data_IF_689511441183
#
_entry.id   IF_689511441183
#
_cell.length_a   1.000
_cell.length_b   1.000
_cell.length_c   1.000
_cell.angle_alpha   90.00
_cell.angle_beta   90.00
_cell.angle_gamma   90.00
#
_symmetry.space_group_name_H-M   'P 1'
#
loop_
_entity.id
_entity.type
_entity.pdbx_description
1 polymer ?
#
# COMPACT_ATOMS: atom_id res chain seq x y z
N UNK A 1 35.18 -51.05 -35.08
CA UNK A 1 33.99 -50.50 -35.90
C UNK A 1 33.00 -49.86 -34.68
N UNK A 2 32.48 -49.24 -34.67
CA UNK A 2 32.03 -47.87 -35.18
C UNK A 2 32.51 -47.03 -33.88
N UNK A 3 32.85 -46.11 -33.73
CA UNK A 3 32.78 -44.55 -32.99
C UNK A 3 31.70 -44.18 -34.39
N UNK A 4 31.12 -42.97 -33.62
CA UNK A 4 29.96 -42.17 -34.66
C UNK A 4 28.62 -42.72 -33.96
N UNK A 5 27.75 -42.56 -33.17
CA UNK A 5 27.07 -40.84 -33.26
C UNK A 5 26.56 -40.72 -31.52
N UNK A 6 26.88 -40.19 -30.67
CA UNK A 6 26.34 -38.64 -31.05
C UNK A 6 25.54 -37.78 -31.01
N UNK A 7 24.41 -37.25 -30.39
CA UNK A 7 23.10 -36.82 -30.50
C UNK A 7 22.06 -37.12 -30.01
N UNK A 8 20.87 -36.99 -29.39
CA UNK A 8 20.38 -36.09 -29.10
C UNK A 8 19.48 -36.54 -27.78
N UNK A 9 19.51 -35.69 -26.70
CA UNK A 9 18.39 -35.25 -25.23
C UNK A 9 19.17 -35.59 -24.37
N UNK A 10 19.68 -34.76 -23.80
CA UNK A 10 19.77 -34.86 -22.17
C UNK A 10 18.46 -33.97 -21.93
N UNK A 11 17.62 -34.97 -21.31
CA UNK A 11 16.73 -34.43 -20.30
C UNK A 11 17.00 -33.94 -19.01
N UNK A 12 17.53 -33.34 -18.14
CA UNK A 12 18.19 -33.10 -17.07
C UNK A 12 16.52 -31.57 -16.89
N UNK A 13 15.37 -32.40 -16.15
CA UNK A 13 14.26 -31.66 -15.38
C UNK A 13 15.33 -30.72 -14.60
N UNK A 14 15.31 -29.70 -15.40
CA UNK A 14 14.93 -28.29 -14.30
C UNK A 14 13.57 -28.10 -14.54
N UNK A 15 13.21 -28.83 -13.30
CA UNK A 15 12.03 -27.82 -12.67
C UNK A 15 12.42 -26.29 -12.19
N UNK A 16 12.98 -25.87 -12.69
CA UNK A 16 13.02 -24.35 -12.20
C UNK A 16 11.56 -24.21 -11.54
N UNK A 17 12.00 -23.85 -10.53
CA UNK A 17 11.28 -23.25 -9.60
C UNK A 17 10.79 -21.78 -10.11
N UNK A 18 10.07 -21.61 -11.42
CA UNK A 18 9.50 -19.80 -11.70
C UNK A 18 9.22 -19.35 -10.59
N UNK A 19 9.86 -17.95 -10.31
CA UNK A 19 9.09 -17.26 -9.17
C UNK A 19 7.61 -17.67 -8.56
N UNK A 20 7.15 -17.93 -7.99
CA UNK A 20 5.94 -18.39 -7.34
C UNK A 20 5.04 -16.62 -7.00
N UNK A 21 4.68 -16.39 -7.77
CA UNK A 21 3.77 -15.27 -8.18
C UNK A 21 3.28 -15.07 -7.20
N UNK A 22 3.83 -14.15 -6.16
CA UNK A 22 2.98 -14.09 -4.77
C UNK A 22 2.34 -12.55 -5.57
N UNK A 23 0.87 -13.28 -5.63
CA UNK A 23 0.34 -12.23 -5.97
C UNK A 23 -0.32 -11.71 -4.53
N UNK A 24 -0.39 -10.48 -5.07
CA UNK A 24 -0.51 -9.14 -3.66
C UNK A 24 -1.84 -8.99 -3.85
N UNK A 25 -2.46 -8.91 -2.56
CA UNK A 25 -3.98 -9.12 -2.59
C UNK A 25 -4.54 -7.74 -3.63
N UNK A 26 -5.48 -7.64 -3.89
CA UNK A 26 -5.90 -6.35 -4.22
C UNK A 26 -5.75 -5.29 -3.69
N UNK A 27 -5.07 -3.83 -3.58
CA UNK A 27 -4.86 -3.06 -3.08
C UNK A 27 -5.26 -1.92 -2.84
N UNK A 28 -5.73 -1.23 -2.19
CA UNK A 28 -6.21 0.55 -2.12
C UNK A 28 -4.94 1.06 -1.74
N UNK A 29 -3.73 2.27 -1.98
CA UNK A 29 -3.10 2.80 -1.55
C UNK A 29 -2.97 3.93 -1.31
N UNK A 30 -2.37 4.85 -0.23
CA UNK A 30 -2.19 6.34 -0.05
C UNK A 30 -1.25 7.20 -0.68
N UNK A 31 -1.22 8.26 -1.09
CA UNK A 31 -0.31 8.60 -1.25
C UNK A 31 -0.16 10.19 -1.37
N UNK A 32 0.50 10.93 -0.32
CA UNK A 32 0.29 12.41 -0.37
C UNK A 32 1.78 12.66 -0.31
N UNK A 33 1.57 14.05 -1.77
CA UNK A 33 2.86 14.68 -2.32
C UNK A 33 2.49 15.88 -1.55
N UNK A 34 3.64 16.24 -1.03
CA UNK A 34 3.87 17.91 -0.56
C UNK A 34 3.85 18.70 -1.17
N UNK A 35 4.02 19.82 -1.20
CA UNK A 35 4.29 21.41 -2.15
C UNK A 35 5.46 21.68 -2.08
N UNK A 36 6.37 21.29 -1.02
CA UNK A 36 7.88 21.30 -1.34
C UNK A 36 8.28 20.38 -0.15
N UNK A 37 10.00 20.34 -0.29
CA UNK A 37 10.74 19.86 0.18
C UNK A 37 10.71 20.38 1.67
N UNK A 38 10.35 21.83 2.07
CA UNK A 38 10.79 22.56 3.04
C UNK A 38 9.98 22.03 4.58
N UNK A 39 10.79 21.93 5.66
CA UNK A 39 10.62 21.53 6.73
C UNK A 39 8.93 21.37 7.28
N UNK A 40 8.42 22.73 7.07
CA UNK A 40 7.13 22.98 7.15
C UNK A 40 5.95 22.13 6.20
N UNK A 41 6.37 22.23 5.14
CA UNK A 41 5.49 21.69 4.25
C UNK A 41 5.33 19.75 4.30
N UNK A 42 6.86 19.44 4.68
CA UNK A 42 6.87 18.49 5.28
C UNK A 42 5.73 18.12 6.28
N UNK A 43 6.44 18.75 7.17
CA UNK A 43 5.50 18.61 8.47
C UNK A 43 4.10 18.53 8.42
N UNK A 44 3.28 19.49 7.91
CA UNK A 44 2.05 19.48 7.66
C UNK A 44 1.23 18.52 6.68
N UNK A 45 2.31 17.58 5.99
CA UNK A 45 1.94 16.74 5.00
C UNK A 45 1.60 15.58 5.73
N UNK A 46 2.42 15.31 6.67
CA UNK A 46 2.41 14.12 7.90
C UNK A 46 1.10 14.21 8.99
N UNK A 47 0.97 15.62 9.10
CA UNK A 47 -0.09 15.92 10.08
C UNK A 47 -1.96 15.52 8.85
N UNK A 48 -1.79 15.98 7.91
CA UNK A 48 -2.87 15.76 6.61
C UNK A 48 -2.92 14.17 6.56
N UNK A 49 -1.58 13.44 5.92
CA UNK A 49 -1.85 12.00 6.40
C UNK A 49 -2.61 11.75 7.41
N UNK A 50 -1.98 11.85 8.51
CA UNK A 50 -2.66 11.38 10.19
C UNK A 50 -4.77 11.66 9.69
N UNK A 51 -5.05 12.91 9.48
CA UNK A 51 -6.27 12.82 9.32
C UNK A 51 -6.80 11.95 8.09
N UNK A 52 -5.98 12.34 7.20
CA UNK A 52 -7.05 11.45 6.38
C UNK A 52 -6.82 10.13 6.69
N UNK A 53 -6.00 9.24 7.38
CA UNK A 53 -5.89 7.75 7.48
C UNK A 53 -7.05 7.71 8.78
N UNK A 54 -7.08 8.63 9.50
CA UNK A 54 -7.87 8.41 10.50
C UNK A 54 -9.72 8.42 9.67
N UNK A 55 -10.06 9.46 8.66
CA UNK A 55 -11.45 9.43 8.30
C UNK A 55 -11.25 8.31 7.38
N UNK A 56 -10.74 7.39 6.85
CA UNK A 56 -10.68 6.68 5.49
C UNK A 56 -10.65 5.39 6.40
N UNK A 57 -10.11 5.33 7.58
CA UNK A 57 -10.06 4.26 8.41
C UNK A 57 -11.15 3.35 9.24
N UNK A 58 -11.68 4.54 9.50
CA UNK A 58 -13.42 4.29 10.15
C UNK A 58 -14.06 3.31 9.35
N UNK A 59 -13.84 4.01 7.65
CA UNK A 59 -14.91 3.04 6.90
C UNK A 59 -13.79 2.00 6.32
N UNK A 60 -12.25 1.93 6.16
CA UNK A 60 -11.87 0.76 6.09
C UNK A 60 -11.90 -0.67 6.79
N UNK A 61 -12.24 -0.56 8.00
CA UNK A 61 -13.01 -1.10 9.03
C UNK A 61 -13.85 -2.06 8.81
N UNK A 62 -15.31 -1.20 7.80
CA UNK A 62 -15.71 -1.52 7.57
C UNK A 62 -16.64 -2.04 6.09
N UNK A 63 -15.16 -1.95 5.18
CA UNK A 63 -15.10 -2.55 4.27
C UNK A 63 -14.74 -4.43 3.85
N UNK A 64 -15.75 -4.68 3.20
CA UNK A 64 -15.15 -6.58 3.20
C UNK A 64 -14.02 -6.72 1.82
N UNK A 65 -14.29 -5.80 0.67
CA UNK A 65 -13.59 -5.53 -0.41
C UNK A 65 -12.62 -4.51 -1.43
N UNK A 66 -11.88 -4.75 -1.75
CA UNK A 66 -10.97 -3.91 -2.87
C UNK A 66 -12.17 -2.99 -3.63
N UNK A 67 -13.03 -3.71 -4.39
CA UNK A 67 -13.61 -2.66 -5.61
C UNK A 67 -14.96 -1.79 -4.51
N UNK A 68 -15.47 -2.20 -3.47
CA UNK A 68 -16.01 -1.18 -2.10
C UNK A 68 -14.94 -0.12 -1.94
N UNK A 69 -13.85 -0.26 -1.37
CA UNK A 69 -12.74 0.32 -1.36
C UNK A 69 -12.20 1.39 -2.31
N UNK A 70 -12.16 1.29 -3.61
CA UNK A 70 -11.96 1.90 -4.49
C UNK A 70 -13.44 2.80 -4.77
N UNK A 71 -14.67 2.08 -4.54
CA UNK A 71 -15.66 3.10 -4.59
C UNK A 71 -16.02 4.06 -3.84
N UNK A 72 -15.86 3.78 -2.58
CA UNK A 72 -15.82 5.03 -1.38
C UNK A 72 -14.68 6.09 -1.07
N UNK A 73 -13.63 5.57 -1.88
CA UNK A 73 -12.81 6.31 -1.88
C UNK A 73 -12.97 7.58 -2.80
N UNK A 74 -13.55 6.59 -4.24
CA UNK A 74 -14.54 7.78 -5.25
C UNK A 74 -15.04 8.63 -4.80
N UNK A 75 -16.26 8.33 -3.93
CA UNK A 75 -17.24 9.00 -3.63
C UNK A 75 -16.67 9.73 -2.78
N UNK A 76 -15.69 9.70 -2.01
CA UNK A 76 -14.91 11.00 -0.90
C UNK A 76 -13.86 11.87 -1.26
N UNK A 77 -13.71 11.63 -2.21
CA UNK A 77 -12.73 12.82 -2.95
C UNK A 77 -12.55 14.48 -2.18
N UNK A 78 -13.66 15.00 -2.22
CA UNK A 78 -14.16 16.38 -2.02
C UNK A 78 -14.23 16.66 -0.35
N UNK A 79 -14.62 15.19 0.58
CA UNK A 79 -14.37 15.26 1.91
C UNK A 79 -12.43 15.64 2.42
N UNK A 80 -11.94 14.37 1.81
CA UNK A 80 -10.49 14.24 1.96
C UNK A 80 -9.93 15.42 1.27
N UNK A 81 -10.03 16.21 0.75
CA UNK A 81 -9.61 17.49 0.19
C UNK A 81 -9.83 18.27 1.54
N UNK A 82 -11.27 18.57 1.84
CA UNK A 82 -11.80 18.91 2.60
C UNK A 82 -10.81 19.22 4.41
N UNK A 83 -10.81 18.30 4.86
CA UNK A 83 -10.05 17.42 5.16
C UNK A 83 -8.35 18.19 5.64
N UNK A 84 -7.70 17.94 4.16
CA UNK A 84 -6.28 18.39 3.55
C UNK A 84 -6.77 19.90 4.15
N UNK A 85 -7.36 20.87 3.32
CA UNK A 85 -7.23 22.04 3.39
C UNK A 85 -7.53 22.91 4.77
N UNK A 86 -8.61 22.29 5.81
CA UNK A 86 -8.64 22.50 6.91
C UNK A 86 -7.07 22.35 7.38
N UNK A 87 -6.41 21.53 7.63
CA UNK A 87 -5.08 21.13 7.97
C UNK A 87 -4.40 22.73 7.41
N UNK A 88 -4.30 22.60 6.27
CA UNK A 88 -3.46 23.96 5.66
C UNK A 88 -3.60 25.11 6.53
N UNK A 89 -5.01 25.56 6.40
CA UNK A 89 -5.48 26.44 7.21
C UNK A 89 -4.87 26.88 8.53
N UNK A 90 -5.62 25.98 9.33
CA UNK A 90 -4.91 25.46 10.61
C UNK A 90 -3.38 25.94 11.11
N UNK A 91 -2.60 25.39 9.94
CA UNK A 91 -0.87 25.74 10.05
C UNK A 91 -1.00 26.88 9.13
N UNK A 92 -1.48 27.69 8.40
CA UNK A 92 -1.18 29.28 7.81
C UNK A 92 -1.16 29.31 6.41
N UNK A 93 -1.08 27.94 6.18
CA UNK A 93 -1.24 27.88 4.66
C UNK A 93 -2.16 27.92 3.59
N UNK A 94 -2.52 28.42 2.35
CA UNK A 94 -3.50 28.44 1.55
C UNK A 94 -3.55 28.15 0.20
N UNK A 95 -2.48 27.33 -0.24
CA UNK A 95 -2.17 26.75 -1.07
C UNK A 95 -3.33 25.17 -1.74
N UNK A 96 -3.43 25.35 -3.14
CA UNK A 96 -5.20 24.26 -3.63
C UNK A 96 -4.11 22.94 -2.89
N UNK A 97 -5.44 21.69 -3.22
CA UNK A 97 -5.31 20.75 -2.30
C UNK A 97 -6.30 19.73 -3.99
N UNK A 98 -5.88 18.37 -4.10
CA UNK A 98 -6.42 18.08 -5.40
C UNK A 98 -6.19 16.84 -4.74
N UNK A 99 -7.16 16.03 -4.86
CA UNK A 99 -7.39 14.30 -3.92
C UNK A 99 -7.96 13.83 -5.80
N UNK A 100 -7.34 12.37 -5.66
CA UNK A 100 -7.93 11.74 -7.37
C UNK A 100 -7.43 10.22 -6.51
N UNK A 101 -8.42 9.15 -7.05
CA UNK A 101 -8.23 7.97 -7.08
C UNK A 101 -7.67 7.39 -8.89
N UNK A 102 -6.62 6.82 -8.75
CA UNK A 102 -6.00 6.29 -10.16
C UNK A 102 -4.72 5.35 -9.77
N UNK A 103 -4.11 4.82 -10.95
CA UNK A 103 -3.23 4.08 -10.79
C UNK A 103 -1.76 4.73 -10.85
N UNK A 104 -1.02 4.74 -9.74
CA UNK A 104 0.23 5.32 -9.89
C UNK A 104 1.79 4.65 -9.14
N UNK A 105 2.77 5.36 -9.77
CA UNK A 105 3.83 4.52 -9.45
C UNK A 105 4.05 4.08 -7.64
N UNK A 106 4.56 3.44 -6.92
CA UNK A 106 4.56 3.27 -5.68
C UNK A 106 6.58 2.54 -5.83
N UNK A 107 7.23 3.02 -4.86
CA UNK A 107 8.69 2.48 -4.63
C UNK A 107 7.95 1.17 -3.66
N UNK A 108 9.08 0.42 -3.27
CA UNK A 108 9.38 -0.95 -2.41
C UNK A 108 9.15 -0.49 -1.11
N UNK A 109 7.85 -0.48 -0.12
CA UNK A 109 7.54 -0.88 0.93
C UNK A 109 6.98 -2.23 1.59
N UNK A 110 7.88 -2.14 3.07
CA UNK A 110 7.93 -3.55 3.95
C UNK A 110 6.94 -2.60 5.15
N UNK A 111 5.60 -3.30 5.19
CA UNK A 111 4.84 -3.47 6.34
C UNK A 111 4.97 -4.77 7.23
N UNK A 112 5.41 -4.59 8.70
CA UNK A 112 5.78 -6.20 9.42
C UNK A 112 6.63 -6.77 8.36
N UNK A 113 6.08 -8.24 8.45
CA UNK A 113 6.50 -9.14 7.38
C UNK A 113 6.22 -8.88 5.95
N UNK A 114 5.13 -8.02 5.54
CA UNK A 114 4.64 -8.23 4.16
C UNK A 114 5.74 -6.70 3.88
N UNK A 115 6.04 -7.08 2.06
CA UNK A 115 6.68 -6.29 1.27
C UNK A 115 6.00 -6.21 0.09
N UNK A 116 5.62 -4.85 0.19
CA UNK A 116 4.79 -4.36 -1.57
C UNK A 116 6.11 -3.78 -3.08
N UNK A 117 6.32 -4.67 -3.70
CA UNK A 117 7.33 -4.75 -4.58
C UNK A 117 6.94 -3.62 -5.46
N UNK A 118 8.51 -2.28 -6.13
CA UNK A 118 8.02 -1.41 -6.52
C UNK A 118 7.07 -1.78 -8.04
N UNK A 119 6.25 -0.89 -8.24
CA UNK A 119 5.07 -1.01 -9.63
C UNK A 119 3.71 0.08 -9.15
N UNK A 120 3.30 -0.40 -10.05
CA UNK A 120 2.16 0.45 -10.33
C UNK A 120 0.70 0.17 -9.42
N UNK A 121 0.32 0.70 -8.32
CA UNK A 121 -0.96 0.41 -7.95
C UNK A 121 -1.98 1.45 -7.91
N UNK A 122 -3.06 0.61 -7.73
CA UNK A 122 -4.72 1.77 -7.18
C UNK A 122 -4.02 2.35 -6.44
N UNK A 123 -4.48 3.88 -6.20
CA UNK A 123 -4.31 4.96 -4.61
C UNK A 123 -5.35 5.93 -4.84
N UNK A 124 -5.35 6.28 -3.39
CA UNK A 124 -6.12 7.97 -2.98
C UNK A 124 -4.13 8.68 -3.11
N UNK A 125 -4.82 9.62 -4.15
CA UNK A 125 -3.68 10.40 -4.47
C UNK A 125 -3.96 12.32 -3.60
N UNK A 126 -3.03 12.30 -2.54
CA UNK A 126 -3.47 13.93 -2.63
C UNK A 126 -2.26 14.79 -2.85
N UNK A 127 -2.30 15.75 -3.69
CA UNK A 127 -1.33 16.57 -4.19
C UNK A 127 -1.46 18.15 -3.53
N UNK A 128 -0.55 18.42 -2.83
CA UNK A 128 -0.65 19.41 -2.12
C UNK A 128 0.05 20.45 -2.69
N UNK A 129 -0.56 21.85 -2.89
CA UNK A 129 0.02 22.88 -3.70
C UNK A 129 0.80 22.38 -5.58
N UNK A 130 2.23 23.16 -5.12
CA UNK A 130 2.68 22.36 -6.29
C UNK A 130 3.21 21.10 -6.81
N UNK A 131 2.96 20.54 -5.62
CA UNK A 131 3.31 18.82 -5.66
C UNK A 131 4.55 18.28 -6.03
N UNK A 132 5.94 19.51 -5.75
CA UNK A 132 7.35 18.87 -6.14
C UNK A 132 7.94 18.40 -4.53
N UNK A 133 7.31 18.48 -3.54
CA UNK A 133 7.93 18.31 -2.08
C UNK A 133 7.74 16.43 -2.06
N UNK A 134 8.57 16.25 -1.01
CA UNK A 134 8.75 14.43 -0.81
C UNK A 134 6.99 13.62 -0.61
N UNK A 135 7.42 12.58 -1.34
CA UNK A 135 5.92 12.05 -1.14
C UNK A 135 5.82 10.79 0.14
N UNK A 136 4.76 10.53 0.37
CA UNK A 136 4.33 10.01 2.16
C UNK A 136 3.62 8.90 1.04
N UNK A 137 3.61 7.38 1.39
CA UNK A 137 3.04 6.65 0.81
C UNK A 137 2.55 5.49 2.32
N UNK A 138 1.41 4.58 1.90
CA UNK A 138 0.54 3.93 2.62
C UNK A 138 -0.46 2.72 1.94
N UNK A 139 -0.93 1.33 2.76
CA UNK A 139 -1.60 0.90 2.30
C UNK A 139 -2.93 1.20 3.18
N UNK A 140 -4.35 1.85 2.37
CA UNK A 140 -5.61 2.04 3.25
C UNK A 140 -6.55 0.90 3.20
N UNK A 141 -6.65 0.23 2.30
CA UNK A 141 -7.31 -1.34 2.16
C UNK A 141 -6.13 -2.54 1.93
N UNK A 142 -5.79 -3.77 2.28
CA UNK A 142 -6.57 -3.48 4.00
C UNK A 142 -5.78 -2.69 4.78
N UNK A 143 -6.23 -1.99 6.27
CA UNK A 143 -5.26 -0.93 6.33
C UNK A 143 -4.63 -1.50 7.45
N UNK A 144 -3.45 -1.29 6.63
CA UNK A 144 -2.24 -1.14 7.42
C UNK A 144 -1.43 0.13 7.75
N UNK A 145 -1.86 0.84 7.21
CA UNK A 145 -1.78 2.72 7.75
C UNK A 145 -1.91 2.48 9.91
N UNK A 146 -2.56 1.60 10.51
CA UNK A 146 -2.80 1.85 11.70
C UNK A 146 -1.91 0.81 12.33
N UNK A 147 -0.77 0.58 11.59
CA UNK A 147 0.78 -0.40 11.79
C UNK A 147 1.29 0.57 12.63
N UNK A 148 1.61 0.83 14.05
CA UNK A 148 2.51 1.60 14.79
C UNK A 148 3.95 1.31 13.83
N UNK A 149 4.87 2.92 13.49
CA UNK A 149 5.69 2.45 12.55
C UNK A 149 6.98 2.12 13.51
N UNK A 150 6.83 1.04 14.69
CA UNK A 150 8.02 0.50 15.65
C UNK A 150 8.20 -0.87 15.44
N UNK A 151 7.70 -0.97 13.98
CA UNK A 151 7.90 -2.68 13.86
C UNK A 151 9.30 -2.19 12.51
N UNK A 152 9.30 -1.38 12.36
CA UNK A 152 10.37 -1.18 10.96
C UNK A 152 11.89 -1.10 11.24
N UNK A 153 12.16 -1.19 12.33
CA UNK A 153 13.75 -0.82 12.30
C UNK A 153 14.32 -1.35 13.86
N UNK A 154 14.68 -2.81 13.75
CA UNK A 154 15.18 -3.30 15.10
C UNK A 154 14.61 -3.54 16.70
N UNK A 155 14.16 -4.85 16.68
CA UNK A 155 13.76 -4.85 17.56
C UNK A 155 12.00 -5.63 18.14
N UNK A 156 11.76 -6.97 17.29
CA UNK A 156 10.64 -7.86 18.06
C UNK A 156 10.48 -9.09 17.75
N UNK A 157 10.96 -9.93 19.40
CA UNK A 157 10.55 -11.39 19.36
C UNK A 157 8.92 -11.88 18.77
N UNK A 158 8.75 -12.85 18.27
CA UNK A 158 7.95 -13.57 18.30
C UNK A 158 7.22 -13.51 19.75
N UNK A 159 5.74 -12.55 19.63
CA UNK A 159 4.79 -13.19 20.84
C UNK A 159 3.23 -12.94 20.22
N UNK A 160 3.11 -14.62 20.21
CA UNK A 160 1.38 -14.51 20.30
C UNK A 160 0.28 -13.73 19.57
N UNK A 161 0.18 -14.21 18.17
CA UNK A 161 -1.47 -14.74 18.22
C UNK A 161 -2.38 -13.87 17.58
N UNK A 162 -2.17 -13.63 15.68
CA UNK A 162 -3.09 -13.72 15.59
C UNK A 162 -3.48 -15.04 14.40
N UNK A 163 -4.70 -15.71 14.53
CA UNK A 163 -5.28 -16.82 13.95
C UNK A 163 -5.78 -16.40 12.28
N UNK A 164 -4.90 -16.31 11.80
CA UNK A 164 -5.85 -16.11 10.68
C UNK A 164 -7.23 -17.10 10.23
N UNK A 165 -8.30 -17.43 10.10
CA UNK A 165 -8.92 -17.89 9.70
C UNK A 165 -9.70 -17.27 8.42
N UNK A 166 -9.11 -17.79 7.28
CA UNK A 166 -9.50 -17.81 5.97
C UNK A 166 -10.81 -18.72 5.51
N UNK A 167 -11.99 -18.32 5.20
CA UNK A 167 -13.18 -18.80 4.97
C UNK A 167 -12.73 -20.22 3.94
N UNK A 168 -11.61 -20.00 2.61
CA UNK A 168 -11.32 -20.95 2.11
C UNK A 168 -10.23 -21.73 2.63
N UNK A 169 -9.69 -21.49 3.88
CA UNK A 169 -8.86 -22.68 4.29
C UNK A 169 -10.08 -24.01 5.08
N UNK A 170 -11.27 -23.32 5.48
CA UNK A 170 -12.20 -24.12 5.65
C UNK A 170 -13.03 -24.97 5.01
N UNK A 171 -12.86 -24.41 3.48
CA UNK A 171 -13.35 -24.99 2.76
C UNK A 171 -12.32 -25.87 1.72
N UNK A 172 -10.84 -26.06 2.32
CA UNK A 172 -10.07 -26.69 1.47
C UNK A 172 -9.60 -27.83 2.41
N UNK A 173 -10.21 -27.32 3.63
CA UNK A 173 -9.86 -28.91 4.52
C UNK A 173 -8.38 -28.90 4.41
N UNK A 174 -7.42 -28.07 4.94
CA UNK A 174 -5.88 -28.06 4.84
C UNK A 174 -5.62 -27.42 6.50
N UNK A 175 -6.43 -28.08 7.52
CA UNK A 175 -6.25 -28.25 8.99
C UNK A 175 -7.08 -29.43 9.46
N UNK A 176 -6.41 -30.45 9.20
CA UNK A 176 -6.16 -31.56 10.03
C UNK A 176 -5.16 -31.75 11.33
#
# INVERSE_FOLDING_TARGET
>A
MKKWLLYVMAALSLMGAGPSSRTVPPVLRLHVVANSDGAEDQRVKLQIRDRVVAYMGVWAQNAGTFPEAKAYAEAHLEEIEGIAREVLRDNGFDYEVTASVGIYPFPDRTYGSVTFPAGDYYAVKVDLGSGQGANWWCVLFPPLCFLPATETEEGWQEEDGVEYRSFFGELLGLYQ
#
